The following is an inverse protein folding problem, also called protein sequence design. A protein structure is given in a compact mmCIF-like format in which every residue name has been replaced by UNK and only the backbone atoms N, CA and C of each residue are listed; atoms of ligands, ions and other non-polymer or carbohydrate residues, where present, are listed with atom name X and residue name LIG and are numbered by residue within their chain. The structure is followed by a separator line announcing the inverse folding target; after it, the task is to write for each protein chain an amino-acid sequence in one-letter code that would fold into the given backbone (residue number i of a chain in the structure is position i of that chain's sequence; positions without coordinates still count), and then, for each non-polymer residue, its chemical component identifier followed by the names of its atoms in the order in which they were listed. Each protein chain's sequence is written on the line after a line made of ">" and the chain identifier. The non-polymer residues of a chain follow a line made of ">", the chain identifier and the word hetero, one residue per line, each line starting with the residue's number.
data_IF_862127337274
#
_entry.id   IF_862127337274
#
_cell.length_a   1.000
_cell.length_b   1.000
_cell.length_c   1.000
_cell.angle_alpha   90.00
_cell.angle_beta   90.00
_cell.angle_gamma   90.00
#
_symmetry.space_group_name_H-M   'P 1'
#
loop_
_entity.id
_entity.type
_entity.pdbx_description
1 polymer ?
#
# COMPACT_ATOMS: atom_id res chain seq x y z
N UNK A 1 -1.67 9.22 -41.59
CA UNK A 1 -0.60 9.40 -40.22
C UNK A 1 -1.00 10.31 -39.52
N UNK A 2 -1.90 10.08 -38.28
CA UNK A 2 -2.05 10.18 -37.00
C UNK A 2 -0.75 10.47 -36.41
N UNK A 3 -1.01 11.93 -35.92
CA UNK A 3 0.14 12.44 -35.04
C UNK A 3 -0.26 12.20 -33.65
N UNK A 4 0.49 11.33 -32.80
CA UNK A 4 0.29 10.87 -31.91
C UNK A 4 0.35 11.97 -30.76
N UNK A 5 -0.03 12.65 -29.96
CA UNK A 5 0.43 13.88 -28.99
C UNK A 5 0.75 13.10 -27.87
N UNK A 6 2.08 13.19 -28.12
CA UNK A 6 3.25 13.07 -26.76
C UNK A 6 3.08 13.63 -25.24
N UNK A 7 2.42 13.31 -24.44
CA UNK A 7 2.02 14.32 -22.89
C UNK A 7 3.22 13.86 -22.54
N UNK A 8 4.03 14.83 -21.10
CA UNK A 8 4.48 14.71 -20.18
C UNK A 8 3.95 15.34 -19.08
N UNK A 9 3.86 14.42 -18.50
CA UNK A 9 2.43 15.46 -17.00
C UNK A 9 1.07 15.82 -17.52
N UNK A 10 0.65 15.30 -16.95
CA UNK A 10 -0.94 15.52 -16.81
C UNK A 10 -1.71 15.53 -15.60
N UNK A 11 -2.96 16.94 -15.45
CA UNK A 11 -3.67 16.84 -14.91
C UNK A 11 -4.97 16.84 -15.71
N UNK A 12 -6.19 15.98 -15.64
CA UNK A 12 -6.87 15.70 -16.57
C UNK A 12 -8.12 16.66 -16.61
N UNK A 13 -8.05 17.57 -15.72
CA UNK A 13 -9.01 18.93 -15.77
C UNK A 13 -8.46 19.44 -17.29
N UNK A 14 -6.98 19.78 -17.46
CA UNK A 14 -6.45 20.31 -18.92
C UNK A 14 -7.39 19.86 -19.99
N UNK A 15 -7.43 18.60 -20.05
CA UNK A 15 -7.69 17.99 -21.40
C UNK A 15 -8.93 18.07 -22.09
N UNK A 16 -9.09 19.58 -22.11
CA UNK A 16 -10.53 20.43 -22.78
C UNK A 16 -10.11 21.82 -23.90
N UNK A 17 -9.78 20.98 -25.18
CA UNK A 17 -10.27 21.71 -25.97
C UNK A 17 -11.77 21.47 -26.63
N UNK A 18 -12.70 22.47 -25.69
CA UNK A 18 -14.24 22.33 -25.96
C UNK A 18 -14.87 21.70 -25.19
N UNK A 19 -16.09 22.63 -24.76
CA UNK A 19 -16.98 21.80 -23.93
C UNK A 19 -17.10 20.77 -22.62
N UNK A 20 -17.96 21.18 -21.66
CA UNK A 20 -18.16 19.96 -20.58
C UNK A 20 -18.27 19.04 -20.76
N UNK A 21 -17.20 17.86 -20.21
CA UNK A 21 -17.56 16.48 -20.14
C UNK A 21 -16.95 15.95 -18.59
N UNK A 22 -17.91 16.42 -17.64
CA UNK A 22 -17.22 15.66 -16.23
C UNK A 22 -17.74 14.10 -15.94
N UNK A 23 -17.46 12.83 -17.50
CA UNK A 23 -18.10 12.04 -17.37
C UNK A 23 -17.40 10.91 -18.05
N UNK A 24 -16.07 11.09 -17.64
CA UNK A 24 -15.39 9.80 -17.86
C UNK A 24 -15.48 8.52 -17.15
N UNK A 25 -16.20 7.60 -17.48
CA UNK A 25 -16.57 6.15 -16.65
C UNK A 25 -14.80 5.69 -16.87
N UNK A 26 -14.48 5.80 -18.13
CA UNK A 26 -12.93 4.92 -18.03
C UNK A 26 -12.22 5.94 -18.60
N UNK A 27 -11.01 6.20 -18.34
CA UNK A 27 -9.88 6.90 -18.98
C UNK A 27 -8.83 5.74 -19.75
N UNK A 28 -8.43 6.54 -20.79
CA UNK A 28 -7.36 5.86 -21.83
C UNK A 28 -8.03 4.84 -22.79
N UNK A 29 -8.92 4.86 -23.38
CA UNK A 29 -9.51 3.92 -24.73
C UNK A 29 -8.56 4.81 -25.41
N UNK A 30 -8.20 3.23 -26.24
CA UNK A 30 -6.86 2.93 -27.19
C UNK A 30 -7.64 3.76 -29.07
N UNK A 31 -7.12 4.26 -29.46
CA UNK A 31 -5.96 5.23 -29.79
C UNK A 31 -5.24 6.28 -29.93
N UNK A 32 -5.18 7.21 -28.91
CA UNK A 32 -5.22 8.60 -29.36
C UNK A 32 -4.25 9.07 -28.94
N UNK A 33 -3.33 8.62 -27.98
CA UNK A 33 -2.62 9.12 -26.83
C UNK A 33 -0.92 8.23 -27.01
N UNK A 34 0.28 8.59 -27.14
CA UNK A 34 1.52 7.96 -26.71
C UNK A 34 1.66 8.64 -24.76
N UNK A 35 1.47 7.80 -24.06
CA UNK A 35 1.46 8.05 -23.09
C UNK A 35 3.17 7.34 -22.52
N UNK A 36 4.07 7.13 -23.69
CA UNK A 36 5.47 6.49 -23.05
C UNK A 36 6.30 7.80 -22.23
N UNK A 37 5.93 9.13 -22.20
CA UNK A 37 6.76 9.94 -21.56
C UNK A 37 6.00 10.57 -20.55
N UNK A 38 4.80 9.80 -20.19
CA UNK A 38 4.07 10.35 -19.11
C UNK A 38 4.83 9.95 -17.55
N UNK A 39 5.97 11.04 -16.65
CA UNK A 39 6.02 10.62 -15.94
C UNK A 39 4.92 10.93 -14.68
N UNK A 40 4.16 11.55 -14.53
CA UNK A 40 3.32 12.08 -13.54
C UNK A 40 1.86 12.15 -13.83
N UNK A 41 1.05 11.42 -13.51
CA UNK A 41 -0.34 11.38 -13.78
C UNK A 41 -0.93 11.91 -12.42
N UNK A 42 -1.84 12.71 -12.55
CA UNK A 42 -2.84 14.01 -11.77
C UNK A 42 -3.98 13.11 -11.97
N UNK A 43 -4.79 12.89 -11.34
CA UNK A 43 -6.51 12.62 -11.36
C UNK A 43 -7.34 13.14 -10.55
N UNK A 44 -8.12 14.31 -10.42
CA UNK A 44 -8.68 14.94 -9.52
C UNK A 44 -10.12 15.12 -9.91
N UNK A 45 -11.14 15.26 -9.07
CA UNK A 45 -12.01 15.15 -9.30
C UNK A 45 -13.15 14.69 -10.41
N UNK A 46 -12.74 13.58 -10.61
CA UNK A 46 -13.21 12.67 -11.71
C UNK A 46 -14.47 12.18 -10.70
N UNK A 47 -15.35 12.24 -11.07
CA UNK A 47 -16.31 11.66 -9.94
C UNK A 47 -16.77 10.54 -10.40
N UNK A 48 -16.98 10.75 -11.76
CA UNK A 48 -17.91 9.47 -12.84
C UNK A 48 -16.99 8.16 -12.94
N UNK A 49 -15.57 8.29 -12.87
CA UNK A 49 -14.35 7.61 -13.21
C UNK A 49 -14.83 6.31 -12.18
N UNK A 50 -14.71 5.02 -13.12
CA UNK A 50 -14.87 3.87 -12.55
C UNK A 50 -13.51 3.26 -12.28
N UNK A 51 -12.68 3.27 -13.29
CA UNK A 51 -11.50 2.52 -13.81
C UNK A 51 -10.40 3.16 -14.81
N UNK A 52 -9.12 3.60 -13.94
CA UNK A 52 -8.16 4.29 -15.09
C UNK A 52 -7.94 3.79 -16.07
N UNK A 53 -7.54 2.51 -16.18
CA UNK A 53 -6.95 1.76 -17.67
C UNK A 53 -8.22 1.28 -18.47
N UNK A 54 -8.46 1.46 -18.78
CA UNK A 54 -9.70 0.70 -19.99
C UNK A 54 -8.73 0.61 -21.52
N UNK A 55 -9.43 -1.17 -21.89
CA UNK A 55 -8.87 -1.00 -23.28
C UNK A 55 -7.46 -2.20 -23.34
N UNK A 56 -7.40 -2.71 -24.08
CA UNK A 56 -5.72 -3.20 -24.70
C UNK A 56 -4.76 -2.14 -24.85
N UNK A 57 -4.25 -2.60 -23.00
CA UNK A 57 -3.29 -1.09 -22.82
C UNK A 57 -2.00 -1.86 -23.49
N UNK A 58 -1.17 -1.17 -23.56
CA UNK A 58 0.26 -1.67 -23.79
C UNK A 58 0.62 -1.25 -23.14
N UNK A 59 1.93 -1.96 -22.73
CA UNK A 59 2.17 -2.31 -21.27
C UNK A 59 3.49 -0.91 -21.67
N UNK A 60 3.85 -0.27 -22.56
CA UNK A 60 4.83 0.02 -23.23
C UNK A 60 4.62 1.52 -22.96
N UNK A 61 3.35 1.98 -22.79
CA UNK A 61 2.50 3.60 -22.82
C UNK A 61 3.13 3.82 -20.85
N UNK A 62 3.01 3.01 -20.35
CA UNK A 62 3.46 3.61 -18.66
C UNK A 62 4.98 3.21 -17.77
N UNK A 63 5.91 2.97 -18.69
CA UNK A 63 6.97 2.21 -18.07
C UNK A 63 7.87 3.53 -17.67
N UNK A 64 7.59 5.23 -18.19
CA UNK A 64 8.40 5.98 -17.06
C UNK A 64 7.17 6.46 -16.31
N UNK A 65 5.98 6.45 -15.99
CA UNK A 65 5.43 6.86 -14.82
C UNK A 65 5.74 6.72 -13.56
N UNK A 66 6.14 7.65 -12.75
CA UNK A 66 7.22 7.85 -11.47
C UNK A 66 6.19 8.25 -10.44
N UNK A 67 5.05 9.12 -10.69
CA UNK A 67 3.73 9.52 -9.47
C UNK A 67 2.65 9.24 -10.05
N UNK A 68 1.66 8.64 -9.38
CA UNK A 68 0.34 8.74 -9.50
C UNK A 68 -0.46 9.38 -8.42
N UNK A 69 -1.03 10.27 -8.43
CA UNK A 69 -2.04 11.06 -7.33
C UNK A 69 -3.31 11.12 -8.05
N UNK A 70 -4.26 10.76 -7.28
CA UNK A 70 -5.80 10.13 -7.38
C UNK A 70 -6.59 10.67 -6.25
N UNK A 71 -7.71 11.76 -6.41
CA UNK A 71 -8.02 12.37 -5.71
C UNK A 71 -10.02 12.93 -6.13
N UNK A 72 -10.33 12.51 -4.88
CA UNK A 72 -11.54 13.07 -4.98
C UNK A 72 -12.63 11.99 -6.23
N UNK A 73 -12.09 10.77 -7.15
CA UNK A 73 -12.56 9.91 -7.69
C UNK A 73 -13.67 8.56 -6.87
N UNK A 74 -15.07 9.58 -6.72
CA UNK A 74 -15.52 8.95 -5.61
C UNK A 74 -16.32 7.81 -6.35
N UNK A 75 -15.75 7.19 -7.60
CA UNK A 75 -16.85 6.01 -8.18
C UNK A 75 -15.12 5.17 -8.38
N UNK A 76 -14.27 5.46 -8.32
CA UNK A 76 -13.04 4.79 -8.68
C UNK A 76 -12.88 3.39 -7.63
N UNK A 77 -13.05 2.17 -8.46
CA UNK A 77 -13.19 0.91 -7.91
C UNK A 77 -11.82 0.45 -7.47
N UNK A 78 -10.83 -0.03 -8.44
CA UNK A 78 -9.01 -0.01 -8.17
C UNK A 78 -8.52 0.80 -8.82
N UNK A 79 -7.23 1.05 -8.39
CA UNK A 79 -5.80 1.72 -8.94
C UNK A 79 -5.40 1.29 -10.18
N UNK A 80 -5.03 -0.28 -10.32
CA UNK A 80 -4.22 -1.16 -11.33
C UNK A 80 -4.86 -2.22 -11.17
N UNK A 81 -5.23 -2.48 -12.48
CA UNK A 81 -5.13 -4.06 -12.98
C UNK A 81 -3.96 -4.79 -12.91
N UNK A 82 -3.80 -5.65 -12.95
CA UNK A 82 -2.56 -6.94 -12.79
C UNK A 82 -1.83 -6.66 -13.43
N UNK A 83 -1.85 -6.44 -15.13
CA UNK A 83 -0.88 -6.37 -16.04
C UNK A 83 -0.21 -4.42 -15.96
N UNK A 84 -1.05 -3.87 -15.88
CA UNK A 84 -0.47 -2.27 -14.94
C UNK A 84 0.31 -2.36 -13.86
N UNK A 85 0.19 -3.02 -13.23
CA UNK A 85 0.89 -3.63 -11.82
C UNK A 85 2.31 -4.01 -11.61
N UNK A 86 2.52 -5.47 -12.84
CA UNK A 86 3.51 -5.65 -12.93
C UNK A 86 4.84 -5.14 -14.05
N UNK A 87 3.61 -3.82 -14.76
CA UNK A 87 4.88 -3.00 -15.37
C UNK A 87 5.13 -1.77 -15.23
N UNK A 88 4.69 -1.24 -13.98
CA UNK A 88 5.03 0.52 -12.98
C UNK A 88 6.47 0.37 -13.15
N UNK A 89 7.58 -0.30 -13.24
CA UNK A 89 8.49 -0.30 -12.39
C UNK A 89 9.43 1.34 -12.01
N UNK A 90 8.83 2.23 -12.49
CA UNK A 90 9.06 3.14 -12.64
C UNK A 90 8.48 4.27 -11.19
N UNK A 91 7.65 3.81 -10.86
CA UNK A 91 6.15 4.08 -10.13
C UNK A 91 7.17 4.39 -8.36
N UNK A 92 7.51 5.67 -8.11
CA UNK A 92 7.98 5.71 -7.00
C UNK A 92 6.91 6.51 -5.79
N UNK A 93 6.20 7.61 -6.17
CA UNK A 93 5.31 7.78 -5.43
C UNK A 93 3.71 7.67 -5.62
N UNK A 94 2.91 6.85 -4.70
CA UNK A 94 1.21 7.23 -4.84
C UNK A 94 0.12 7.39 -3.58
N UNK A 95 -0.18 8.24 -4.02
CA UNK A 95 -1.47 9.17 -3.04
C UNK A 95 -2.64 9.04 -4.12
N UNK A 96 -3.48 8.64 -2.97
CA UNK A 96 -4.70 8.91 -3.17
C UNK A 96 -5.84 9.10 -1.79
N UNK A 97 -6.54 10.32 -2.21
CA UNK A 97 -7.34 10.54 -1.27
C UNK A 97 -8.65 10.54 -1.42
N UNK A 98 -9.52 10.75 -0.98
CA UNK A 98 -11.03 10.98 -1.06
C UNK A 98 -11.73 10.38 -2.10
N UNK A 99 -11.27 8.82 -1.94
CA UNK A 99 -11.56 7.63 -3.18
C UNK A 99 -12.84 6.74 -2.35
N UNK A 100 -13.88 7.53 -2.71
CA UNK A 100 -15.15 6.83 -1.41
C UNK A 100 -15.27 5.43 -1.56
N UNK A 101 -15.61 4.87 -3.12
CA UNK A 101 -15.89 3.21 -4.02
C UNK A 101 -14.33 2.75 -3.98
N UNK A 102 -13.39 3.31 -3.67
CA UNK A 102 -12.04 2.52 -3.93
C UNK A 102 -12.33 0.93 -2.74
N UNK A 103 -12.29 0.00 -3.36
CA UNK A 103 -12.08 -1.61 -2.61
C UNK A 103 -10.99 -2.31 -2.97
N UNK A 104 -10.05 -2.00 -3.60
CA UNK A 104 -8.60 -2.59 -4.00
C UNK A 104 -7.58 -1.77 -4.88
N UNK A 105 -6.19 -1.83 -4.14
CA UNK A 105 -4.97 -0.98 -5.02
C UNK A 105 -4.89 -1.55 -6.38
N UNK A 106 -4.96 -3.12 -6.18
CA UNK A 106 -4.70 -3.70 -7.26
C UNK A 106 -6.15 -5.04 -7.26
N UNK A 107 -6.28 -4.68 -8.74
CA UNK A 107 -7.55 -5.89 -9.11
C UNK A 107 -7.38 -7.13 -8.89
N UNK A 108 -8.44 -8.15 -8.10
CA UNK A 108 -8.29 -8.67 -7.83
C UNK A 108 -8.40 -10.14 -9.05
N UNK A 109 -7.70 -11.29 -9.24
CA UNK A 109 -8.04 -11.89 -10.80
C UNK A 109 -9.42 -12.55 -10.72
N UNK A 110 -10.05 -12.09 -11.87
CA UNK A 110 -11.43 -13.07 -12.11
C UNK A 110 -11.16 -14.16 -12.98
N UNK A 111 -10.22 -14.77 -13.72
CA UNK A 111 -9.97 -15.70 -14.08
C UNK A 111 -9.01 -16.56 -13.96
N UNK A 112 -8.76 -17.78 -13.39
CA UNK A 112 -7.61 -18.71 -12.65
C UNK A 112 -6.91 -19.41 -14.16
N UNK A 113 -6.75 -18.14 -15.08
CA UNK A 113 -5.99 -18.05 -16.60
C UNK A 113 -4.60 -18.27 -16.09
N UNK A 114 -3.08 -19.15 -16.49
CA UNK A 114 -2.27 -19.74 -16.47
C UNK A 114 -1.06 -18.38 -16.59
N UNK A 115 -1.64 -17.11 -16.34
CA UNK A 115 -0.44 -16.26 -15.86
C UNK A 115 0.27 -16.28 -14.07
N UNK A 116 -0.13 -17.67 -13.69
CA UNK A 116 -0.40 -16.98 -12.53
C UNK A 116 1.71 -17.50 -11.82
N UNK A 117 2.59 -16.87 -12.54
CA UNK A 117 3.82 -17.16 -12.68
C UNK A 117 4.79 -15.86 -11.83
N UNK A 118 4.10 -14.80 -12.80
CA UNK A 118 4.98 -13.06 -12.14
C UNK A 118 4.69 -12.41 -11.28
N UNK A 119 4.98 -12.51 -10.09
CA UNK A 119 4.96 -11.61 -8.76
C UNK A 119 5.00 -9.93 -9.35
N UNK A 120 3.90 -9.35 -8.80
CA UNK A 120 3.98 -8.04 -8.87
C UNK A 120 4.80 -7.31 -8.17
N UNK A 121 5.41 -6.37 -9.00
CA UNK A 121 6.73 -5.85 -7.82
C UNK A 121 6.86 -4.26 -8.36
N UNK A 122 6.96 -3.40 -7.00
CA UNK A 122 7.37 -1.93 -7.52
C UNK A 122 8.41 -1.78 -6.70
N UNK A 123 9.30 -2.00 -7.85
CA UNK A 123 10.41 -1.99 -7.45
C UNK A 123 11.04 -0.51 -6.71
N UNK A 124 10.08 0.34 -7.24
CA UNK A 124 10.74 2.29 -7.51
C UNK A 124 10.01 2.77 -6.24
N UNK A 125 8.92 2.03 -5.52
CA UNK A 125 7.78 2.41 -5.31
C UNK A 125 8.45 3.03 -3.76
N UNK A 126 7.95 4.45 -3.08
CA UNK A 126 8.95 4.34 -2.20
C UNK A 126 7.79 5.64 -1.06
N UNK A 127 6.76 5.88 -1.65
CA UNK A 127 5.72 7.15 -0.99
C UNK A 127 4.39 6.11 -1.20
N UNK A 128 3.94 5.57 -0.32
CA UNK A 128 2.25 5.63 0.18
C UNK A 128 1.74 6.20 0.87
N UNK A 129 0.87 6.99 0.47
CA UNK A 129 -0.38 7.80 1.02
C UNK A 129 -1.90 7.56 0.48
N UNK A 130 -2.35 6.82 1.49
CA UNK A 130 -4.13 6.66 1.22
C UNK A 130 -4.54 7.33 2.42
N UNK A 131 -5.62 8.59 1.79
CA UNK A 131 -6.20 9.17 2.56
C UNK A 131 -7.94 8.91 2.53
N UNK A 132 -9.20 8.53 3.36
CA UNK A 132 -10.13 8.92 3.06
C UNK A 132 -11.25 8.08 2.54
N UNK A 133 -10.70 6.70 2.38
CA UNK A 133 -10.96 5.67 1.16
C UNK A 133 -12.14 4.81 2.02
N UNK A 134 -13.30 5.22 1.90
CA UNK A 134 -13.82 4.20 2.38
C UNK A 134 -14.07 3.07 2.39
N UNK A 135 -13.77 2.60 1.16
CA UNK A 135 -14.19 1.16 0.76
C UNK A 135 -12.78 -0.03 0.76
N UNK A 136 -11.88 0.53 0.90
CA UNK A 136 -10.72 -0.06 0.96
C UNK A 136 -10.14 -1.37 1.98
N UNK A 137 -10.42 -2.12 1.78
CA UNK A 137 -10.69 -3.81 2.50
C UNK A 137 -8.77 -3.84 3.12
N UNK A 138 -8.27 -3.82 2.13
CA UNK A 138 -6.81 -4.43 2.50
C UNK A 138 -6.14 -3.71 0.94
N UNK A 139 -4.64 -2.88 1.65
CA UNK A 139 -4.06 -2.38 0.30
C UNK A 139 -2.91 -2.92 -0.68
N UNK A 140 -2.72 -4.58 -0.14
CA UNK A 140 -1.68 -5.46 -0.84
C UNK A 140 -1.54 -6.62 -0.72
N UNK A 141 -1.66 -7.82 -1.53
CA UNK A 141 -1.50 -9.14 -1.12
C UNK A 141 -0.04 -9.46 -0.60
N UNK A 142 0.08 -10.55 0.45
CA UNK A 142 0.71 -10.49 1.43
C UNK A 142 2.44 -10.90 0.39
N UNK A 143 2.02 -11.82 -0.55
CA UNK A 143 2.87 -12.17 -1.46
C UNK A 143 3.70 -10.52 -1.98
N UNK A 144 3.39 -8.92 -2.10
CA UNK A 144 3.85 -8.00 -2.29
C UNK A 144 4.98 -7.50 -0.80
N UNK A 145 4.52 -8.34 -0.01
CA UNK A 145 5.68 -7.65 1.48
C UNK A 145 7.00 -8.95 1.39
N UNK A 146 6.86 -9.69 0.57
CA UNK A 146 8.00 -10.74 0.31
C UNK A 146 8.95 -10.28 -1.19
N UNK A 147 9.48 -9.20 -0.68
CA UNK A 147 10.44 -8.59 -1.62
C UNK A 147 9.69 -7.64 -2.73
N UNK A 148 8.57 -7.34 -3.30
CA UNK A 148 7.55 -6.57 -4.23
C UNK A 148 7.82 -5.32 -3.48
N UNK A 149 8.52 -4.65 -2.31
CA UNK A 149 8.12 -3.29 -2.23
C UNK A 149 10.07 -2.92 -1.69
N UNK A 150 11.08 -2.80 -2.26
CA UNK A 150 12.54 -3.00 -1.52
C UNK A 150 12.31 -1.90 -0.80
N UNK A 151 12.01 -0.53 -1.73
CA UNK A 151 12.23 0.84 -1.60
C UNK A 151 10.85 1.44 -1.33
N UNK A 152 10.56 1.22 -0.34
CA UNK A 152 8.95 1.49 0.27
C UNK A 152 9.60 2.58 1.72
N UNK A 153 9.93 3.73 1.70
CA UNK A 153 10.43 4.32 2.82
C UNK A 153 9.08 4.72 3.74
N UNK A 154 8.19 5.39 3.00
CA UNK A 154 6.76 6.04 3.89
C UNK A 154 5.56 5.59 3.58
N UNK A 155 5.11 4.70 4.69
CA UNK A 155 3.34 4.44 4.43
C UNK A 155 2.71 5.42 5.64
N UNK A 156 1.76 5.76 4.88
CA UNK A 156 0.98 6.81 5.04
C UNK A 156 -0.73 6.85 4.97
N UNK A 157 -1.47 5.63 6.24
CA UNK A 157 -3.18 5.68 6.33
C UNK A 157 -3.86 6.47 7.05
N UNK A 158 -4.58 7.27 6.50
CA UNK A 158 -5.45 8.04 7.45
C UNK A 158 -7.09 8.01 7.05
N UNK A 159 -7.93 7.59 7.88
CA UNK A 159 -9.20 7.56 7.84
C UNK A 159 -9.88 6.75 6.22
N UNK A 160 -9.14 5.52 6.74
CA UNK A 160 -9.34 4.28 5.48
C UNK A 160 -10.70 2.99 6.77
N UNK A 161 -11.77 3.70 6.55
CA UNK A 161 -12.62 2.97 8.11
C UNK A 161 -12.60 1.87 7.39
N UNK A 162 -12.75 0.96 6.43
CA UNK A 162 -13.16 -0.71 6.30
C UNK A 162 -11.89 -1.26 6.30
N UNK A 163 -10.73 -0.61 6.75
CA UNK A 163 -9.20 -1.57 6.12
C UNK A 163 -9.31 -2.23 7.56
N UNK A 164 -9.24 -3.51 6.58
CA UNK A 164 -9.05 -4.95 8.05
C UNK A 164 -7.46 -4.92 8.08
N UNK A 165 -7.10 -5.12 7.24
CA UNK A 165 -5.94 -5.64 7.50
C UNK A 165 -4.98 -4.87 6.09
N UNK A 166 -3.48 -4.74 6.68
CA UNK A 166 -2.80 -3.87 5.57
C UNK A 166 -2.10 -4.56 4.50
N UNK A 167 -1.63 -5.97 4.81
CA UNK A 167 -1.06 -6.85 3.90
C UNK A 167 -2.57 -8.38 3.89
N UNK A 168 -2.99 -8.46 3.06
CA UNK A 168 -4.00 -9.48 3.00
C UNK A 168 -3.72 -10.75 2.33
N UNK A 169 -3.95 -11.86 2.87
CA UNK A 169 -3.07 -13.30 2.79
C UNK A 169 -3.90 -14.48 2.99
N UNK A 170 -3.58 -15.99 2.67
CA UNK A 170 -4.10 -17.10 3.14
C UNK A 170 -3.46 -17.79 4.09
N UNK A 171 -4.02 -17.43 5.45
CA UNK A 171 -3.08 -18.62 6.78
C UNK A 171 -2.86 -19.88 6.31
N UNK A 172 -3.82 -20.72 5.43
CA UNK A 172 -3.71 -22.08 4.81
C UNK A 172 -2.10 -22.18 4.31
N UNK A 173 -1.68 -21.45 3.95
CA UNK A 173 0.34 -21.42 3.40
C UNK A 173 1.55 -21.30 5.12
N UNK A 174 0.54 -20.90 5.98
CA UNK A 174 1.72 -21.38 7.15
C UNK A 174 1.79 -22.64 7.47
N UNK A 175 2.77 -22.97 7.83
CA UNK A 175 2.59 -24.21 8.56
C UNK A 175 2.31 -23.86 10.59
N UNK A 176 2.03 -24.37 10.86
CA UNK A 176 1.49 -24.12 12.21
C UNK A 176 2.47 -24.05 13.14
N UNK A 177 3.64 -24.34 12.96
CA UNK A 177 4.65 -24.71 13.64
C UNK A 177 5.82 -23.59 12.90
N UNK A 178 5.80 -22.62 11.93
CA UNK A 178 6.98 -21.94 11.40
C UNK A 178 6.66 -20.12 11.00
N UNK A 179 7.08 -19.63 12.23
CA UNK A 179 6.95 -17.81 12.24
C UNK A 179 7.38 -17.26 10.63
N UNK A 180 7.05 -16.59 9.64
CA UNK A 180 7.42 -16.27 8.28
C UNK A 180 7.91 -14.77 8.79
N UNK A 181 9.25 -14.58 8.46
CA UNK A 181 9.54 -13.40 8.55
C UNK A 181 9.50 -12.76 7.35
N UNK A 182 9.09 -11.38 7.60
CA UNK A 182 8.85 -10.44 6.26
C UNK A 182 9.79 -9.17 6.54
N UNK A 183 10.60 -8.39 5.60
CA UNK A 183 11.11 -7.37 5.74
C UNK A 183 10.89 -6.24 4.71
N UNK A 184 10.23 -4.58 5.39
CA UNK A 184 9.96 -3.76 4.56
C UNK A 184 11.29 -2.96 4.88
N UNK A 185 12.59 -3.02 3.93
CA UNK A 185 14.07 -3.14 4.73
C UNK A 185 14.29 -1.61 4.57
N UNK A 186 13.78 -0.85 3.57
CA UNK A 186 13.58 0.81 4.15
C UNK A 186 12.46 1.44 4.43
N UNK A 187 11.60 0.91 4.96
CA UNK A 187 10.20 1.83 5.96
C UNK A 187 11.18 2.66 6.94
N UNK A 188 11.05 3.77 7.08
CA UNK A 188 11.91 4.34 8.35
C UNK A 188 10.29 5.38 8.60
N UNK A 189 9.15 5.24 7.67
CA UNK A 189 7.98 5.88 8.53
C UNK A 189 7.31 5.54 7.85
N UNK A 190 6.38 5.24 9.27
CA UNK A 190 4.89 4.11 9.01
C UNK A 190 4.07 4.85 10.09
N UNK A 191 2.61 5.72 9.85
CA UNK A 191 1.85 6.51 10.11
C UNK A 191 0.54 5.38 9.98
N UNK A 192 -0.58 5.28 10.78
CA UNK A 192 -1.62 4.07 11.02
C UNK A 192 -2.32 5.38 11.84
N UNK A 193 -3.69 6.31 11.32
CA UNK A 193 -4.80 7.09 11.85
C UNK A 193 -5.81 7.06 11.74
N UNK A 194 -6.73 7.09 12.56
CA UNK A 194 -8.20 6.74 12.55
C UNK A 194 -8.67 5.66 11.52
N UNK A 195 -8.39 4.18 12.06
CA UNK A 195 -8.50 3.13 10.96
C UNK A 195 -9.53 2.29 12.31
N UNK A 196 -10.67 2.24 12.27
CA UNK A 196 -11.30 1.15 13.17
C UNK A 196 -11.48 0.42 12.77
N UNK A 197 -11.24 -0.03 12.22
CA UNK A 197 -11.87 -1.15 11.85
C UNK A 197 -10.30 -1.96 11.32
N UNK A 198 -8.93 -1.86 11.45
CA UNK A 198 -8.20 -2.72 11.07
C UNK A 198 -8.24 -3.68 12.71
N UNK A 199 -7.78 -4.67 11.66
CA UNK A 199 -7.76 -5.89 12.91
C UNK A 199 -5.99 -6.16 12.96
N UNK A 200 -5.48 -6.37 11.56
CA UNK A 200 -4.08 -6.77 11.65
C UNK A 200 -3.38 -6.28 10.71
N UNK A 201 -2.04 -6.08 11.01
CA UNK A 201 -0.73 -5.44 10.03
C UNK A 201 -0.97 -6.41 9.01
N UNK A 202 -0.78 -7.43 9.25
CA UNK A 202 -0.73 -9.09 8.48
C UNK A 202 -1.26 -9.88 8.68
N UNK A 203 -1.36 -11.43 8.43
CA UNK A 203 -2.10 -12.77 8.63
C UNK A 203 -1.60 -13.05 10.03
N UNK A 204 -2.01 -13.89 10.62
CA UNK A 204 -1.54 -14.89 11.43
C UNK A 204 -0.20 -15.35 11.17
N UNK A 205 0.64 -15.67 11.82
CA UNK A 205 1.70 -16.21 11.83
C UNK A 205 3.32 -15.75 10.73
N UNK A 206 2.86 -14.40 10.26
CA UNK A 206 4.07 -13.47 9.66
C UNK A 206 4.31 -12.64 10.81
N UNK A 207 5.82 -12.40 11.10
CA UNK A 207 6.72 -11.21 11.71
C UNK A 207 7.19 -10.22 10.53
N UNK A 208 6.78 -9.41 10.58
CA UNK A 208 7.17 -7.98 10.26
C UNK A 208 8.67 -7.87 10.81
N UNK A 209 9.59 -7.27 10.25
CA UNK A 209 10.79 -6.59 11.02
C UNK A 209 11.17 -5.40 10.15
N UNK A 210 11.24 -4.26 10.81
CA UNK A 210 11.43 -2.84 10.52
C UNK A 210 13.09 -2.52 10.51
N UNK A 211 14.25 -2.74 10.26
CA UNK A 211 15.83 -2.63 10.35
C UNK A 211 15.70 -1.11 10.39
N UNK A 212 15.01 -0.04 9.37
CA UNK A 212 15.53 1.31 9.19
C UNK A 212 14.48 2.21 9.98
N UNK A 213 13.21 2.03 10.62
CA UNK A 213 12.05 2.76 10.86
C UNK A 213 12.70 3.69 11.99
N UNK A 214 12.53 5.05 11.63
CA UNK A 214 12.96 5.93 12.66
C UNK A 214 11.21 6.59 13.24
N UNK A 215 10.18 6.60 12.90
CA UNK A 215 9.10 6.92 12.99
C UNK A 215 7.49 5.89 13.43
N UNK A 216 7.04 5.37 14.14
CA UNK A 216 6.10 4.82 14.04
C UNK A 216 4.86 5.71 15.05
N UNK A 217 3.56 5.57 14.01
CA UNK A 217 2.53 6.50 14.39
C UNK A 217 1.35 5.77 14.32
N UNK A 218 0.45 5.19 15.46
CA UNK A 218 -0.29 4.06 15.35
C UNK A 218 -1.65 5.48 16.36
N UNK A 219 -2.45 6.30 15.53
CA UNK A 219 -3.67 6.71 16.27
C UNK A 219 -5.06 6.53 16.30
N UNK A 220 -5.87 6.12 16.83
CA UNK A 220 -7.05 5.89 16.87
C UNK A 220 -7.70 4.29 16.05
N UNK A 221 -6.57 3.06 16.33
CA UNK A 221 -6.58 1.91 15.98
C UNK A 221 -7.02 1.00 16.74
N UNK A 222 -7.98 1.39 17.07
CA UNK A 222 -8.62 0.35 18.59
C UNK A 222 -8.89 -0.94 18.70
N UNK A 223 -8.84 -1.59 17.15
CA UNK A 223 -9.32 -2.92 16.79
C UNK A 223 -8.08 -3.61 16.74
N UNK A 224 -7.20 -3.06 16.61
CA UNK A 224 -5.85 -3.58 15.90
C UNK A 224 -5.11 -4.52 17.23
N UNK A 225 -4.72 -6.17 16.64
CA UNK A 225 -4.28 -7.31 17.28
C UNK A 225 -3.17 -7.26 16.96
N UNK A 226 -2.25 -6.95 15.94
CA UNK A 226 -1.11 -6.83 15.52
C UNK A 226 -0.07 -6.49 16.84
N UNK A 227 0.88 -6.98 17.32
CA UNK A 227 1.56 -6.51 18.47
C UNK A 227 2.77 -5.67 18.12
N UNK A 228 2.79 -4.36 18.10
CA UNK A 228 3.94 -4.13 17.97
C UNK A 228 5.22 -3.98 19.42
N UNK A 229 6.83 -3.96 19.14
CA UNK A 229 7.35 -4.53 19.97
C UNK A 229 8.83 -3.92 19.76
N UNK A 230 9.72 -3.24 19.41
CA UNK A 230 11.39 -2.99 20.11
C UNK A 230 12.09 -3.46 20.72
N UNK A 231 12.99 -4.05 19.91
CA UNK A 231 14.16 -5.16 20.57
C UNK A 231 15.20 -4.52 21.12
N UNK A 232 16.22 -4.90 21.71
CA UNK A 232 17.45 -4.57 22.16
C UNK A 232 18.20 -3.79 21.12
N UNK A 233 18.38 -4.00 19.43
CA UNK A 233 18.89 -3.37 19.23
C UNK A 233 18.48 -2.10 18.33
N UNK A 234 17.19 -1.43 19.25
CA UNK A 234 15.82 -0.55 18.72
C UNK A 234 15.47 -1.05 16.71
N UNK A 235 14.79 -2.17 16.72
CA UNK A 235 15.03 -2.74 15.31
C UNK A 235 13.23 -2.96 16.25
N UNK A 236 12.21 -2.16 15.02
CA UNK A 236 10.99 -2.85 15.22
C UNK A 236 10.41 -3.65 14.90
N UNK A 237 9.57 -4.40 15.35
CA UNK A 237 8.63 -5.32 15.04
C UNK A 237 7.31 -5.43 15.42
N UNK A 238 6.46 -5.80 13.85
CA UNK A 238 4.48 -6.06 14.19
C UNK A 238 4.54 -8.07 13.80
N UNK A 239 3.87 -8.47 14.74
CA UNK A 239 3.57 -9.68 15.02
C UNK A 239 2.28 -9.78 14.85
N UNK A 240 1.53 -10.53 14.17
CA UNK A 240 0.35 -11.06 14.23
C UNK A 240 0.46 -12.40 14.72
N UNK A 241 -0.14 -12.83 15.83
CA UNK A 241 -0.29 -14.24 16.72
C UNK A 241 -2.03 -14.26 16.51
N UNK A 242 -1.91 -16.13 16.79
CA UNK A 242 -3.08 -15.92 16.85
C UNK A 242 -3.75 -15.78 18.74
N UNK A 243 -4.86 -15.40 18.99
CA UNK A 243 -5.60 -15.31 20.47
C UNK A 243 -5.32 -17.15 21.11
N UNK A 244 -4.39 -16.92 22.03
CA UNK A 244 -4.20 -17.96 22.89
C UNK A 244 -5.99 -17.82 23.77
N UNK A 245 -6.30 -19.06 23.89
CA UNK A 245 -7.83 -18.75 24.56
C UNK A 245 -6.85 -18.49 26.52
N UNK A 246 -7.87 -17.76 26.88
CA UNK A 246 -7.65 -16.96 28.25
C UNK A 246 -7.15 -17.72 29.62
N UNK A 247 -6.82 -19.18 29.34
CA UNK A 247 -6.60 -20.38 30.46
C UNK A 247 -5.49 -20.91 30.43
N UNK A 248 -4.51 -20.09 29.45
CA UNK A 248 -3.04 -20.70 29.46
C UNK A 248 -2.11 -19.27 29.55
N UNK A 249 -1.81 -18.18 31.03
CA UNK A 249 -0.93 -18.08 31.23
C UNK A 249 0.27 -19.10 31.49
N UNK A 250 0.91 -19.48 30.08
CA UNK A 250 1.96 -20.47 30.19
C UNK A 250 3.08 -18.85 30.24
N UNK A 251 3.58 -18.86 31.06
CA UNK A 251 4.77 -17.68 31.60
C UNK A 251 5.90 -18.04 29.99
N UNK A 252 5.47 -18.00 28.97
CA UNK A 252 6.90 -18.43 28.09
C UNK A 252 7.71 -17.28 28.55
N UNK A 253 8.46 -17.67 28.96
CA UNK A 253 10.19 -17.02 29.52
C UNK A 253 10.81 -17.40 28.59
N UNK A 254 10.39 -16.52 27.23
CA UNK A 254 12.07 -16.87 26.22
C UNK A 254 12.51 -15.84 26.76
N UNK A 255 14.08 -16.42 27.61
CA UNK A 255 15.31 -15.55 27.95
C UNK A 255 15.52 -15.07 26.80
N UNK A 256 15.60 -13.88 26.02
CA UNK A 256 16.83 -12.83 25.18
C UNK A 256 15.82 -11.73 25.11
N UNK A 257 16.62 -10.52 25.60
CA UNK A 257 16.49 -9.33 25.58
C UNK A 257 15.21 -8.45 25.81
N UNK A 258 15.61 -7.53 26.95
CA UNK A 258 14.78 -6.85 26.80
C UNK A 258 13.69 -5.71 26.00
N UNK A 259 12.78 -6.38 25.07
CA UNK A 259 12.09 -6.29 23.86
C UNK A 259 10.84 -5.41 24.55
N UNK A 260 10.82 -4.18 24.77
CA UNK A 260 9.68 -3.09 24.91
C UNK A 260 8.00 -3.07 23.82
N UNK A 261 7.73 -3.73 24.13
CA UNK A 261 6.11 -3.96 23.30
C UNK A 261 5.05 -2.89 23.96
N UNK A 262 4.40 -2.45 22.54
CA UNK A 262 3.34 -1.85 23.58
C UNK A 262 2.34 -2.42 23.58
N UNK A 263 1.50 -2.18 24.26
CA UNK A 263 -0.25 -2.80 24.62
C UNK A 263 -1.06 -2.71 23.35
N UNK A 264 -2.01 -4.23 22.67
CA UNK A 264 -2.71 -3.91 21.66
C UNK A 264 -3.80 -2.90 21.75
N UNK A 265 -3.70 -2.33 20.83
CA UNK A 265 -4.91 -1.21 20.84
C UNK A 265 -4.85 -0.04 20.70
N UNK A 266 -3.44 0.35 21.79
CA UNK A 266 -2.68 1.61 22.45
C UNK A 266 -3.21 1.87 20.79
N UNK A 267 -2.63 3.87 21.39
CA UNK A 267 -2.22 4.23 20.53
C UNK A 267 -0.16 4.52 20.74
N UNK A 268 0.17 4.45 19.85
CA UNK A 268 1.73 4.52 19.77
C UNK A 268 2.39 5.97 19.10
N UNK A 269 2.93 6.60 19.66
CA UNK A 269 4.38 7.55 18.84
C UNK A 269 5.08 7.18 19.26
N UNK A 270 6.25 6.93 18.68
CA UNK A 270 7.95 6.11 18.81
C UNK A 270 8.43 6.69 17.54
N UNK A 271 9.91 7.31 18.28
CA UNK A 271 10.81 7.59 17.35
C UNK A 271 12.29 6.96 18.27
N UNK A 272 12.91 6.56 16.88
CA UNK A 272 14.32 6.55 17.29
C UNK A 272 14.93 7.70 17.44
N UNK A 273 15.31 7.99 17.99
CA UNK A 273 16.48 9.08 18.38
C UNK A 273 17.82 8.67 17.55
N UNK A 274 18.22 9.09 16.38
CA UNK A 274 19.85 9.36 16.36
C UNK A 274 20.51 9.63 16.98
N UNK A 275 21.43 9.05 17.45
CA UNK A 275 22.53 9.97 18.50
C UNK A 275 23.12 10.65 17.21
N UNK A 276 23.19 11.69 16.56
CA UNK A 276 23.89 12.57 15.79
C UNK A 276 24.90 12.72 16.81
N UNK A 277 26.49 12.06 17.00
CA UNK A 277 27.25 12.77 17.04
C UNK A 277 27.78 13.96 16.39
N UNK A 278 27.59 15.46 17.03
CA UNK A 278 27.58 16.42 15.73
C UNK A 278 29.25 16.35 16.52
N UNK A 279 30.47 15.87 15.39
CA UNK A 279 31.75 15.80 15.70
C UNK A 279 31.86 17.14 15.24
N UNK A 280 32.81 18.02 15.93
CA UNK A 280 33.05 19.34 15.83
C UNK A 280 33.99 19.48 14.62
#
# INVERSE_FOLDING_TARGET
>A
MTEKKQISNVTVPEWRGGTSISNFEELFEYPRYNLSSLEILTLSELTELRVIWSGPIHVEHFQNLTQLTVSFCRRLRYIFSLTIARNLLQLCKLHIDYCKELEQIIEKDQTPSQHHLQPICFPNLSWIQISDCENLKSLFPITLAHGGLPNLHHLYLTGVSKLEQLFEGDESNVSKDEEKVMHLPRLTYLQLRHLPNLVSFSPVGYHFVFPFLTDLHIKGCPNITTRFSVDSEKVLHAKTQASQPVDEIIVEESATAQETAWPIGSDIKWWKTTDILNED
#
